data_IF_811162093035
#
_entry.id   IF_811162093035
#
_cell.length_a   1.000
_cell.length_b   1.000
_cell.length_c   1.000
_cell.angle_alpha   90.00
_cell.angle_beta   90.00
_cell.angle_gamma   90.00
#
_symmetry.space_group_name_H-M   'P 1'
#
loop_
_entity.id
_entity.type
_entity.pdbx_description
1 polymer ?
#
# COMPACT_ATOMS: atom_id res chain seq x y z
N UNK A 1 3.57 22.05 -7.11
CA UNK A 1 4.56 22.23 -8.78
C UNK A 1 4.40 20.84 -9.19
N UNK A 2 5.02 19.52 -8.30
CA UNK A 2 5.14 17.99 -8.99
C UNK A 2 3.60 18.07 -9.72
N UNK A 3 2.95 17.87 -9.33
CA UNK A 3 1.46 17.26 -9.87
C UNK A 3 1.12 18.11 -10.93
N UNK A 4 1.77 19.12 -11.39
CA UNK A 4 1.24 19.76 -12.62
C UNK A 4 2.00 19.73 -13.49
N UNK A 5 2.92 18.99 -13.93
CA UNK A 5 3.80 18.70 -14.59
C UNK A 5 3.66 17.41 -15.16
N UNK A 6 2.51 16.43 -14.28
CA UNK A 6 2.37 14.92 -14.84
C UNK A 6 0.68 14.95 -15.39
N UNK A 7 0.35 16.68 -15.93
CA UNK A 7 -1.24 16.21 -16.26
C UNK A 7 -2.11 15.83 -15.62
N UNK A 8 -2.21 16.61 -14.16
CA UNK A 8 -3.15 16.07 -13.27
C UNK A 8 -4.23 17.52 -13.81
N UNK A 9 -5.40 16.92 -13.68
CA UNK A 9 -6.65 18.05 -13.49
C UNK A 9 -6.88 18.52 -12.44
N UNK A 10 -7.03 19.74 -12.05
CA UNK A 10 -7.33 20.59 -11.16
C UNK A 10 -8.95 20.77 -11.54
N UNK A 11 -10.08 20.40 -10.25
CA UNK A 11 -10.96 20.48 -9.81
C UNK A 11 -11.67 21.16 -8.83
N UNK A 12 -12.26 22.61 -9.29
CA UNK A 12 -12.35 23.59 -7.86
C UNK A 12 -13.80 22.89 -8.12
N UNK A 13 -14.54 22.13 -6.83
CA UNK A 13 -15.86 22.10 -7.10
C UNK A 13 -16.35 23.65 -5.90
N UNK A 14 -16.52 24.52 -6.60
CA UNK A 14 -17.24 26.00 -6.59
C UNK A 14 -18.75 25.64 -6.76
N UNK A 15 -19.61 24.74 -7.16
CA UNK A 15 -20.72 24.69 -8.06
C UNK A 15 -21.45 23.49 -7.61
N UNK A 16 -21.15 22.10 -6.89
CA UNK A 16 -21.38 21.18 -7.13
C UNK A 16 -22.36 20.52 -5.74
N UNK A 17 -23.13 21.47 -5.61
CA UNK A 17 -24.51 21.31 -4.96
C UNK A 17 -25.07 19.74 -5.13
N UNK A 18 -23.92 18.40 -4.78
CA UNK A 18 -25.04 17.12 -5.15
C UNK A 18 -24.03 16.01 -4.79
N UNK A 19 -23.45 15.79 -4.05
CA UNK A 19 -22.32 14.72 -3.79
C UNK A 19 -22.98 13.97 -2.47
N UNK A 20 -24.34 13.16 -2.81
CA UNK A 20 -25.02 12.53 -1.88
C UNK A 20 -24.22 10.73 -1.95
N UNK A 21 -23.62 10.11 -1.11
CA UNK A 21 -23.31 9.39 -1.06
C UNK A 21 -24.00 8.38 0.21
N UNK A 22 -24.78 7.67 -0.20
CA UNK A 22 -26.13 7.07 0.88
C UNK A 22 -26.83 8.04 1.47
N UNK A 23 -27.33 8.93 0.74
CA UNK A 23 -28.37 9.60 1.36
C UNK A 23 -27.86 10.75 2.38
N UNK A 24 -26.47 10.87 2.96
CA UNK A 24 -25.87 11.75 3.98
C UNK A 24 -25.24 12.98 3.69
N UNK A 25 -25.46 14.00 3.48
CA UNK A 25 -25.13 15.34 3.28
C UNK A 25 -23.50 15.55 4.04
N UNK A 26 -22.80 15.52 3.56
CA UNK A 26 -21.54 15.71 4.12
C UNK A 26 -21.23 17.11 4.36
N UNK A 27 -20.96 17.67 5.65
CA UNK A 27 -21.03 18.68 6.36
C UNK A 27 -20.29 19.86 5.46
N UNK A 28 -20.47 21.03 5.29
CA UNK A 28 -19.89 22.07 4.35
C UNK A 28 -18.64 22.18 5.12
N UNK A 29 -18.67 22.49 6.52
CA UNK A 29 -17.24 23.03 6.49
C UNK A 29 -16.04 22.24 6.68
N UNK A 30 -16.34 20.54 6.48
CA UNK A 30 -15.43 19.75 6.00
C UNK A 30 -14.83 19.62 4.64
N UNK A 31 -15.50 20.50 3.93
CA UNK A 31 -15.03 20.61 2.29
C UNK A 31 -15.23 21.57 1.75
N UNK A 32 -15.05 22.82 2.46
CA UNK A 32 -14.78 23.98 1.90
C UNK A 32 -13.05 24.25 1.10
N UNK A 33 -12.32 23.81 1.70
CA UNK A 33 -11.03 23.18 0.70
C UNK A 33 -10.68 22.39 0.17
N UNK A 34 -11.31 21.18 -0.43
CA UNK A 34 -11.04 20.08 -0.78
C UNK A 34 -10.86 20.26 -2.22
N UNK A 35 -9.79 20.98 -3.04
CA UNK A 35 -9.39 20.76 -4.03
C UNK A 35 -8.76 19.39 -4.52
N UNK A 36 -9.91 18.86 -5.63
CA UNK A 36 -9.92 17.71 -6.52
C UNK A 36 -8.80 17.37 -6.99
N UNK A 37 -7.84 16.47 -7.05
CA UNK A 37 -6.79 16.45 -7.79
C UNK A 37 -6.92 14.90 -8.37
N UNK A 38 -7.58 14.67 -9.84
CA UNK A 38 -7.79 13.79 -10.38
C UNK A 38 -6.13 13.41 -11.25
N UNK A 39 -5.90 12.19 -10.84
CA UNK A 39 -4.70 11.70 -11.15
C UNK A 39 -5.27 10.02 -11.30
N UNK A 40 -4.40 9.66 -12.53
CA UNK A 40 -4.38 8.15 -12.49
C UNK A 40 -3.35 7.26 -11.71
N UNK A 41 -3.57 6.40 -11.43
CA UNK A 41 -3.01 5.52 -10.28
C UNK A 41 -1.44 5.37 -10.68
N UNK A 42 -0.99 4.89 -12.01
CA UNK A 42 -0.21 4.77 -12.15
C UNK A 42 0.61 6.00 -12.53
N UNK A 43 0.31 7.28 -12.82
CA UNK A 43 1.13 8.29 -12.71
C UNK A 43 1.20 9.02 -11.28
N UNK A 44 0.60 8.50 -10.28
CA UNK A 44 0.37 8.95 -9.12
C UNK A 44 1.51 8.10 -7.99
N UNK A 45 1.63 6.67 -8.35
CA UNK A 45 2.52 5.59 -8.11
C UNK A 45 3.84 5.88 -8.65
N UNK A 46 4.22 6.54 -9.31
CA UNK A 46 5.55 6.75 -10.36
C UNK A 46 5.89 7.81 -9.61
N UNK A 47 5.41 9.11 -9.52
CA UNK A 47 5.71 10.46 -8.67
C UNK A 47 6.01 10.00 -7.23
N UNK A 48 5.29 9.00 -6.37
CA UNK A 48 5.29 8.74 -5.14
C UNK A 48 6.88 7.75 -4.86
N UNK A 49 7.47 7.20 -5.88
CA UNK A 49 8.41 6.04 -6.01
C UNK A 49 9.86 7.16 -6.35
N UNK A 50 9.92 8.57 -7.10
CA UNK A 50 10.55 9.16 -7.31
C UNK A 50 10.76 10.11 -6.22
N UNK A 51 9.96 10.72 -5.46
CA UNK A 51 9.82 11.11 -4.27
C UNK A 51 10.74 10.65 -3.47
N UNK A 52 10.08 9.41 -3.24
CA UNK A 52 10.91 8.35 -1.57
C UNK A 52 12.64 7.97 -2.22
N UNK A 53 12.94 7.72 -3.52
CA UNK A 53 14.41 7.78 -3.80
C UNK A 53 15.18 8.86 -3.53
N UNK A 54 14.54 10.00 -4.10
CA UNK A 54 15.22 11.28 -3.56
C UNK A 54 15.38 11.34 -2.45
N UNK A 55 13.84 11.52 -1.54
CA UNK A 55 14.17 11.70 0.39
C UNK A 55 14.92 11.05 0.98
N UNK A 56 14.74 9.50 0.55
CA UNK A 56 15.46 8.30 1.49
C UNK A 56 16.58 7.76 0.39
N UNK A 57 17.16 7.87 -0.93
CA UNK A 57 18.46 7.62 -1.26
C UNK A 57 18.43 5.99 -1.00
N UNK A 58 19.82 5.81 -0.44
CA UNK A 58 20.10 4.41 -0.68
C UNK A 58 19.37 3.93 0.74
N UNK A 59 18.51 4.09 1.27
CA UNK A 59 17.88 3.38 2.62
C UNK A 59 16.60 2.41 2.32
N UNK A 60 16.03 2.99 0.94
CA UNK A 60 15.09 1.97 0.40
C UNK A 60 15.54 1.23 -0.70
N UNK A 61 15.26 -0.05 -0.55
CA UNK A 61 15.87 -1.22 -1.29
C UNK A 61 14.47 -1.54 -1.94
N UNK A 62 14.52 -1.56 -3.17
CA UNK A 62 13.47 -1.37 -4.12
C UNK A 62 13.12 -2.97 -4.63
N UNK A 63 12.59 -4.35 -4.03
CA UNK A 63 12.50 -5.48 -4.95
C UNK A 63 11.82 -5.70 -5.82
N UNK A 64 11.71 -5.37 -7.60
CA UNK A 64 11.21 -5.30 -8.21
C UNK A 64 10.44 -7.11 -8.86
N UNK A 65 9.26 -6.88 -9.28
CA UNK A 65 9.27 -8.66 -9.82
C UNK A 65 9.41 -9.37 -8.73
N UNK A 66 9.14 -9.32 -7.39
CA UNK A 66 9.27 -9.90 -6.46
C UNK A 66 7.79 -10.30 -6.02
N UNK A 67 7.61 -11.32 -5.21
CA UNK A 67 6.01 -12.00 -4.86
C UNK A 67 6.70 -12.36 -3.05
N UNK A 68 5.77 -12.21 -2.09
CA UNK A 68 6.11 -12.66 -0.85
C UNK A 68 4.79 -13.69 -0.99
N UNK A 69 5.12 -15.15 -0.46
CA UNK A 69 4.84 -16.11 -0.68
C UNK A 69 4.63 -16.84 0.57
N UNK A 70 5.55 -16.04 1.98
CA UNK A 70 4.86 -17.14 3.35
C UNK A 70 6.12 -15.75 4.55
N UNK A 71 5.23 -16.01 5.50
CA UNK A 71 5.56 -15.21 6.86
C UNK A 71 6.94 -16.60 7.27
N UNK A 72 7.97 -15.38 7.81
CA UNK A 72 9.15 -16.18 8.56
C UNK A 72 8.47 -15.99 10.44
N UNK A 73 7.68 -17.26 10.63
CA UNK A 73 7.28 -17.04 12.05
C UNK A 73 8.32 -17.78 13.24
N UNK A 74 8.42 -16.79 14.51
CA UNK A 74 8.67 -17.92 15.84
C UNK A 74 7.71 -18.34 16.54
N UNK A 75 7.25 -19.12 16.73
CA UNK A 75 5.74 -19.91 17.34
C UNK A 75 6.05 -19.80 18.73
N UNK A 76 6.93 -20.11 19.25
CA UNK A 76 7.53 -19.91 20.47
C UNK A 76 7.55 -18.67 21.21
N UNK A 77 7.71 -18.15 20.45
CA UNK A 77 7.81 -16.27 21.15
C UNK A 77 6.31 -15.63 20.09
N UNK A 78 5.74 -16.20 19.63
CA UNK A 78 4.52 -15.66 18.91
C UNK A 78 4.83 -14.86 18.20
N UNK A 79 5.71 -14.32 17.56
CA UNK A 79 6.34 -13.23 16.58
C UNK A 79 6.85 -13.85 15.33
N UNK A 80 5.75 -12.53 14.47
CA UNK A 80 6.79 -12.58 13.16
C UNK A 80 8.38 -12.03 12.67
N UNK A 81 8.69 -12.90 12.44
CA UNK A 81 10.19 -12.69 12.18
C UNK A 81 10.35 -11.59 10.73
N UNK A 82 9.87 -11.84 9.93
CA UNK A 82 9.72 -12.12 8.61
C UNK A 82 9.18 -12.22 7.27
N UNK A 83 9.60 -12.28 6.24
CA UNK A 83 9.06 -12.76 4.73
C UNK A 83 9.73 -13.83 4.02
N UNK A 84 9.26 -14.68 3.47
CA UNK A 84 9.89 -15.33 2.22
C UNK A 84 9.04 -14.98 1.29
N UNK A 85 10.47 -14.37 0.15
CA UNK A 85 9.84 -14.45 -1.09
C UNK A 85 10.14 -14.67 -1.98
N UNK A 86 9.64 -14.62 -3.72
CA UNK A 86 10.21 -15.43 -4.39
C UNK A 86 10.32 -14.74 -6.20
N UNK A 87 11.16 -14.32 -6.75
CA UNK A 87 11.29 -13.43 -8.14
C UNK A 87 10.57 -13.84 -9.20
N UNK A 88 9.34 -13.40 -9.49
CA UNK A 88 9.15 -13.71 -10.39
C UNK A 88 9.49 -14.29 -11.76
N UNK A 89 10.80 -13.75 -12.38
CA UNK A 89 10.93 -14.41 -13.59
C UNK A 89 11.61 -15.65 -13.43
N UNK A 90 11.79 -16.30 -12.42
CA UNK A 90 12.20 -17.48 -12.46
C UNK A 90 11.62 -18.54 -11.33
N UNK A 91 10.74 -18.97 -12.21
CA UNK A 91 9.66 -20.22 -12.12
C UNK A 91 10.27 -21.10 -12.13
N UNK A 92 11.07 -21.34 -10.48
CA UNK A 92 11.57 -22.52 -10.02
C UNK A 92 12.89 -22.07 -9.18
N UNK A 93 12.92 -20.52 -9.46
CA UNK A 93 14.19 -19.68 -8.10
C UNK A 93 14.16 -20.28 -6.78
N UNK A 94 14.89 -20.42 -5.57
CA UNK A 94 14.97 -20.52 -4.12
C UNK A 94 14.00 -19.72 -3.56
N UNK A 95 13.82 -19.89 -2.71
CA UNK A 95 13.27 -18.77 -1.60
C UNK A 95 13.99 -17.74 -1.06
N UNK A 96 13.68 -16.36 -1.43
CA UNK A 96 14.53 -15.40 -0.31
C UNK A 96 13.80 -14.89 0.89
N UNK A 97 15.12 -14.84 1.95
CA UNK A 97 14.37 -15.01 2.91
C UNK A 97 14.46 -13.18 3.42
N UNK A 98 14.21 -12.16 4.22
CA UNK A 98 13.84 -11.09 4.54
C UNK A 98 13.14 -11.13 6.21
N UNK A 99 14.45 -10.27 6.99
CA UNK A 99 14.34 -10.01 8.25
C UNK A 99 13.70 -8.88 8.77
N UNK A 100 12.93 -8.74 9.98
CA UNK A 100 12.81 -7.12 10.17
C UNK A 100 11.68 -7.22 11.19
N UNK A 101 11.88 -5.91 11.92
CA UNK A 101 11.29 -5.61 13.28
C UNK A 101 10.00 -5.77 13.04
N UNK A 102 9.39 -4.96 12.42
CA UNK A 102 8.52 -4.55 11.28
C UNK A 102 7.94 -5.06 10.42
N UNK A 103 6.97 -5.90 9.97
CA UNK A 103 5.88 -6.01 8.49
C UNK A 103 5.30 -5.42 8.51
N UNK A 104 5.29 -4.41 7.37
CA UNK A 104 3.82 -3.76 6.66
C UNK A 104 3.03 -3.75 5.64
N UNK A 105 2.12 -4.77 5.80
CA UNK A 105 1.19 -5.27 4.73
C UNK A 105 0.59 -4.34 4.03
N UNK A 106 0.70 -4.10 2.70
CA UNK A 106 -0.04 -2.61 1.67
C UNK A 106 -0.27 -3.39 1.06
N UNK A 107 -0.28 -5.18 0.78
CA UNK A 107 -0.83 -6.03 -0.99
C UNK A 107 -2.03 -5.14 -1.51
N UNK A 108 -3.27 -4.91 -0.37
CA UNK A 108 -4.38 -4.15 -0.83
C UNK A 108 -5.36 -5.36 -0.42
N UNK A 109 -6.81 -6.08 -1.44
CA UNK A 109 -7.41 -6.21 -1.52
C UNK A 109 -6.99 -8.09 -1.65
N UNK A 110 -7.25 -8.57 -0.95
CA UNK A 110 -7.25 -10.44 -1.11
C UNK A 110 -5.57 -10.76 -0.46
N UNK A 111 -5.23 -10.19 0.52
CA UNK A 111 -3.69 -10.05 1.05
C UNK A 111 -4.07 -11.77 1.38
N UNK A 112 -3.20 -11.94 1.42
CA UNK A 112 -2.84 -13.84 1.69
C UNK A 112 -1.98 -13.46 3.23
N UNK A 113 -1.53 -12.46 4.10
CA UNK A 113 -1.54 -12.06 4.96
C UNK A 113 -2.29 -12.47 6.18
N UNK A 114 -2.98 -12.45 6.00
CA UNK A 114 -4.31 -12.52 6.80
C UNK A 114 -4.69 -14.14 6.79
N UNK A 115 -4.76 -15.11 5.84
CA UNK A 115 -4.12 -15.91 6.10
C UNK A 115 -3.03 -16.99 6.39
N UNK A 116 -2.05 -16.49 6.31
CA UNK A 116 -0.82 -16.81 6.94
C UNK A 116 -0.57 -16.47 8.20
N UNK A 117 -1.23 -15.60 8.76
CA UNK A 117 -1.47 -15.05 10.11
C UNK A 117 -2.32 -16.52 10.84
N UNK A 118 -3.29 -16.40 10.34
CA UNK A 118 -4.72 -17.70 10.87
C UNK A 118 -3.63 -19.09 10.71
N UNK A 119 -2.94 -19.38 9.63
CA UNK A 119 -2.23 -20.50 9.93
C UNK A 119 -1.10 -20.90 10.66
N UNK A 120 -0.48 -19.54 11.15
CA UNK A 120 0.90 -19.76 12.13
C UNK A 120 0.48 -19.00 13.75
N UNK A 121 -1.17 -18.99 13.40
CA UNK A 121 -1.30 -18.31 15.27
C UNK A 121 -2.87 -18.39 15.40
N UNK A 122 -3.52 -18.79 16.68
CA UNK A 122 -4.40 -19.07 16.73
C UNK A 122 -5.24 -17.63 17.18
N UNK A 123 -5.37 -16.83 16.09
CA UNK A 123 -6.02 -15.16 15.70
C UNK A 123 -7.37 -15.57 15.83
N UNK A 124 -7.94 -14.75 16.91
CA UNK A 124 -9.41 -14.30 17.13
C UNK A 124 -9.44 -13.08 16.08
N UNK A 125 -9.71 -13.48 14.28
CA UNK A 125 -10.06 -12.02 13.74
C UNK A 125 -11.51 -11.92 14.13
N UNK A 126 -11.78 -10.33 14.25
CA UNK A 126 -13.25 -10.32 14.59
C UNK A 126 -13.76 -9.38 12.93
N UNK A 127 -14.57 -10.27 12.91
CA UNK A 127 -15.37 -10.36 11.23
C UNK A 127 -16.31 -8.64 11.22
#
# INVERSE_FOLDING_TARGET
KLLNDYGGRSYSLKDEARLVSSGTLLNQNLTKNLEWFCIDRFTLETVLRKELCLQFGNQIEWKCNARVVQLIVDQSANTVQGVKYRLKENVGSSLLDVYGDFIIDCTGRNTSSIKWLKDNFNLIVPT
#
